data_IF_081089345132
#
_entry.id   IF_081089345132
#
_cell.length_a   1.000
_cell.length_b   1.000
_cell.length_c   1.000
_cell.angle_alpha   90.00
_cell.angle_beta   90.00
_cell.angle_gamma   90.00
#
_symmetry.space_group_name_H-M   'P 1'
#
loop_
_entity.id
_entity.type
_entity.pdbx_description
1 polymer ?
#
# COMPACT_ATOMS: atom_id res chain seq x y z
N UNK A 1 -11.41 -12.49 15.41
CA UNK A 1 -10.77 -11.60 14.33
C UNK A 1 -9.39 -11.82 14.62
N UNK A 2 -8.77 -11.91 13.32
CA UNK A 2 -7.16 -12.36 12.86
C UNK A 2 -6.93 -10.99 12.44
N UNK A 3 -5.22 -10.39 13.35
CA UNK A 3 -4.97 -9.32 12.65
C UNK A 3 -3.94 -9.75 11.65
N UNK A 4 -4.28 -8.73 10.73
CA UNK A 4 -3.01 -9.21 9.31
C UNK A 4 -2.43 -7.98 9.37
N UNK A 5 -1.11 -8.66 9.62
CA UNK A 5 0.30 -7.85 9.22
C UNK A 5 0.40 -7.50 7.28
N UNK A 6 0.36 -6.53 6.68
CA UNK A 6 0.45 -6.01 5.24
C UNK A 6 1.86 -4.91 5.19
N UNK A 7 2.81 -5.25 3.92
CA UNK A 7 3.89 -4.50 4.04
C UNK A 7 3.93 -4.58 3.02
N UNK A 8 4.40 -3.05 2.65
CA UNK A 8 4.84 -2.51 1.36
C UNK A 8 6.13 -3.07 0.71
N UNK A 9 5.99 -4.07 -0.21
CA UNK A 9 7.41 -4.45 -0.62
C UNK A 9 8.29 -3.80 -1.77
N UNK A 10 7.30 -2.87 -2.55
CA UNK A 10 7.58 -2.69 -4.09
C UNK A 10 7.48 -1.19 -3.70
N UNK A 11 8.04 -0.24 -4.74
CA UNK A 11 7.76 1.50 -5.33
C UNK A 11 5.84 0.91 -5.98
N UNK A 12 5.53 2.11 -5.48
CA UNK A 12 4.12 2.52 -6.24
C UNK A 12 4.31 3.33 -7.65
N UNK A 13 5.71 3.38 -8.14
CA UNK A 13 6.06 4.71 -8.79
C UNK A 13 5.25 3.66 -10.29
N UNK A 14 4.80 4.44 -11.09
CA UNK A 14 4.80 3.66 -12.45
C UNK A 14 3.35 2.84 -12.14
N UNK A 15 2.82 2.71 -10.70
CA UNK A 15 1.81 1.67 -10.65
C UNK A 15 0.27 2.50 -10.78
N UNK A 16 -1.09 1.59 -11.30
CA UNK A 16 -2.43 2.30 -11.75
C UNK A 16 -2.78 3.26 -10.46
N UNK A 17 -3.47 4.44 -10.49
CA UNK A 17 -4.23 5.10 -9.71
C UNK A 17 -4.77 4.54 -8.76
N UNK A 18 -5.68 3.36 -8.57
CA UNK A 18 -6.55 2.54 -8.12
C UNK A 18 -5.87 1.84 -7.40
N UNK A 19 -4.11 1.77 -7.44
CA UNK A 19 -3.24 0.80 -6.46
C UNK A 19 -2.48 1.90 -4.95
N UNK A 20 -2.97 3.15 -6.25
CA UNK A 20 -1.91 4.24 -4.83
C UNK A 20 -3.10 4.52 -3.88
N UNK A 21 -4.11 5.09 -4.18
CA UNK A 21 -5.15 4.79 -3.46
C UNK A 21 -5.58 3.62 -2.36
N UNK A 22 -5.05 2.46 -2.70
CA UNK A 22 -5.42 1.58 -1.75
C UNK A 22 -4.14 1.46 -0.80
N UNK A 23 -2.90 1.86 -1.31
CA UNK A 23 -1.83 1.64 -0.34
C UNK A 23 -1.98 3.04 0.23
N UNK A 24 -2.75 4.73 -0.16
CA UNK A 24 -2.34 5.51 1.18
C UNK A 24 -3.80 5.04 2.08
N UNK A 25 -4.90 4.39 1.61
CA UNK A 25 -6.12 3.98 2.15
C UNK A 25 -5.51 3.24 3.38
N UNK A 26 -4.85 1.86 3.24
CA UNK A 26 -4.14 1.38 4.33
C UNK A 26 -2.86 1.45 4.72
N UNK A 27 -2.94 3.43 4.95
CA UNK A 27 -1.60 3.87 5.35
C UNK A 27 -0.19 3.44 5.07
N UNK A 28 0.38 2.61 3.84
CA UNK A 28 1.15 2.47 3.71
C UNK A 28 2.36 3.32 2.93
N UNK A 29 3.21 4.13 3.60
CA UNK A 29 4.08 4.88 3.15
C UNK A 29 5.36 4.20 3.07
N UNK A 30 6.17 4.37 1.95
CA UNK A 30 7.49 4.31 2.11
C UNK A 30 8.42 5.67 2.21
N UNK A 31 9.02 5.75 3.38
CA UNK A 31 9.89 6.72 4.01
C UNK A 31 11.34 6.38 3.07
#
# INVERSE_FOLDING_TARGET
MAKLQITLTRSVIGRPETQRKTVEALGLKKT
#
